data_IF_065110618173
#
_entry.id   IF_065110618173
#
_cell.length_a   1.000
_cell.length_b   1.000
_cell.length_c   1.000
_cell.angle_alpha   90.00
_cell.angle_beta   90.00
_cell.angle_gamma   90.00
#
_symmetry.space_group_name_H-M   'P 1'
#
loop_
_entity.id
_entity.type
_entity.pdbx_description
1 polymer ?
#
# COMPACT_ATOMS: atom_id res chain seq x y z
N UNK A 1 13.78 -7.06 30.49
CA UNK A 1 13.58 -6.52 29.02
C UNK A 1 12.34 -7.35 28.67
N UNK A 2 11.05 -6.69 29.09
CA UNK A 2 9.91 -7.84 27.84
C UNK A 2 9.74 -7.98 26.61
N UNK A 3 9.61 -9.20 26.46
CA UNK A 3 10.03 -9.51 25.01
C UNK A 3 8.69 -9.17 24.38
N UNK A 4 8.16 -8.00 23.92
CA UNK A 4 6.56 -7.18 23.34
C UNK A 4 7.18 -7.31 21.88
N UNK A 5 6.83 -8.53 20.90
CA UNK A 5 6.91 -8.31 19.69
C UNK A 5 5.74 -7.07 19.68
N UNK A 6 6.25 -6.02 18.45
CA UNK A 6 5.24 -4.72 17.86
C UNK A 6 3.84 -5.41 17.46
N UNK A 7 3.35 -5.15 17.69
CA UNK A 7 1.93 -5.27 16.78
C UNK A 7 1.65 -4.79 15.48
N UNK A 8 2.37 -3.39 15.38
CA UNK A 8 2.02 -3.16 13.77
C UNK A 8 3.53 -2.62 13.35
N UNK A 9 4.43 -2.79 12.25
CA UNK A 9 5.24 -2.33 11.69
C UNK A 9 5.60 -1.93 10.14
N UNK A 10 6.03 -0.40 10.37
CA UNK A 10 5.73 0.25 8.87
C UNK A 10 6.94 -0.31 8.11
N UNK A 11 7.13 -0.99 7.69
CA UNK A 11 7.99 -1.64 6.40
C UNK A 11 7.96 -0.96 5.20
N UNK A 12 9.28 -0.96 4.09
CA UNK A 12 9.54 -0.68 2.96
C UNK A 12 9.00 -1.98 2.30
N UNK A 13 9.01 -1.71 0.82
CA UNK A 13 8.27 -2.29 -0.07
C UNK A 13 9.44 -3.32 -0.13
N UNK A 14 10.15 -3.89 0.56
CA UNK A 14 11.32 -4.96 0.44
C UNK A 14 10.75 -6.36 1.09
N UNK A 15 11.01 -7.04 0.18
CA UNK A 15 11.04 -8.38 -0.01
C UNK A 15 11.33 -9.16 1.39
N UNK A 16 12.66 -8.59 1.02
CA UNK A 16 13.86 -9.56 2.13
C UNK A 16 13.55 -8.75 3.43
N UNK A 17 13.29 -7.63 3.96
CA UNK A 17 12.71 -7.15 5.31
C UNK A 17 11.39 -7.33 5.90
N UNK A 18 10.54 -7.63 4.52
CA UNK A 18 8.62 -8.45 5.04
C UNK A 18 9.33 -9.95 5.59
N UNK A 19 9.99 -10.05 4.82
CA UNK A 19 10.52 -11.97 5.22
C UNK A 19 10.93 -11.90 6.40
N UNK A 20 12.86 -11.61 6.72
CA UNK A 20 13.02 -11.25 8.10
C UNK A 20 12.27 -11.06 9.18
N UNK A 21 11.70 -9.90 8.91
CA UNK A 21 10.66 -9.20 10.31
C UNK A 21 9.65 -10.81 10.64
N UNK A 22 9.04 -11.26 9.84
CA UNK A 22 8.20 -12.25 9.54
C UNK A 22 8.92 -13.64 10.48
N UNK A 23 9.75 -14.01 10.34
CA UNK A 23 10.66 -14.82 10.45
C UNK A 23 11.18 -14.46 12.50
N UNK A 24 11.02 -13.46 12.67
CA UNK A 24 11.62 -12.67 14.03
C UNK A 24 10.32 -12.45 14.83
N UNK A 25 9.76 -11.86 14.19
CA UNK A 25 8.00 -11.55 14.69
C UNK A 25 6.81 -12.03 13.78
N UNK A 26 6.96 -13.31 13.81
CA UNK A 26 5.17 -14.04 13.08
C UNK A 26 4.08 -13.06 13.34
N UNK A 27 3.99 -12.44 14.52
CA UNK A 27 2.61 -12.19 15.07
C UNK A 27 2.60 -10.26 15.19
N UNK A 28 3.28 -9.87 14.30
CA UNK A 28 3.68 -8.79 13.87
C UNK A 28 2.90 -8.06 12.22
N UNK A 29 1.72 -7.66 12.57
CA UNK A 29 1.03 -7.02 10.96
C UNK A 29 2.17 -6.01 10.62
N UNK A 30 2.55 -6.07 8.93
CA UNK A 30 3.57 -5.70 8.50
C UNK A 30 1.90 -4.60 7.52
N UNK A 31 2.50 -3.29 8.13
CA UNK A 31 2.01 -2.31 6.95
C UNK A 31 3.07 -1.59 6.00
N UNK A 32 2.65 -1.42 4.81
CA UNK A 32 3.58 -0.14 3.96
C UNK A 32 3.78 0.76 4.44
N UNK A 33 5.25 1.80 4.61
CA UNK A 33 4.80 3.04 5.46
C UNK A 33 4.71 3.86 4.34
N UNK A 34 3.69 4.31 4.51
CA UNK A 34 3.17 5.97 3.53
C UNK A 34 3.99 6.48 3.33
N UNK A 35 4.83 7.14 3.79
CA UNK A 35 6.13 7.66 3.07
C UNK A 35 6.94 7.44 2.04
N UNK A 36 7.30 5.87 2.10
CA UNK A 36 7.88 4.95 1.17
C UNK A 36 6.93 4.35 -0.16
N UNK A 37 5.38 4.57 0.43
CA UNK A 37 4.80 4.47 -0.55
C UNK A 37 4.53 6.00 -1.69
N UNK A 38 4.56 6.72 -0.70
CA UNK A 38 4.55 8.27 -1.61
C UNK A 38 5.82 7.95 -2.50
N UNK A 39 6.95 8.11 -1.95
CA UNK A 39 8.31 7.78 -2.94
C UNK A 39 8.16 6.64 -4.17
N UNK A 40 7.87 5.55 -4.22
CA UNK A 40 7.67 4.64 -4.82
C UNK A 40 6.78 4.82 -5.69
N UNK A 41 5.67 5.99 -5.47
CA UNK A 41 4.52 6.47 -6.12
C UNK A 41 5.31 7.10 -7.07
N UNK A 42 5.88 8.16 -7.02
CA UNK A 42 6.63 9.44 -8.11
C UNK A 42 7.52 8.33 -8.83
N UNK A 43 8.02 7.16 -9.04
CA UNK A 43 8.95 6.75 -10.35
C UNK A 43 7.89 5.60 -10.72
N UNK A 44 6.90 5.11 -10.12
CA UNK A 44 5.94 3.78 -10.46
C UNK A 44 5.06 4.38 -11.66
N UNK A 45 4.27 5.70 -11.07
CA UNK A 45 2.92 5.78 -12.06
C UNK A 45 3.13 6.49 -12.87
N UNK A 46 4.26 6.85 -13.35
CA UNK A 46 4.79 7.93 -14.67
C UNK A 46 3.49 8.84 -14.71
N UNK A 47 3.39 9.03 -15.69
CA UNK A 47 2.33 10.40 -16.08
C UNK A 47 1.20 10.39 -14.99
N UNK A 48 0.63 9.29 -14.61
CA UNK A 48 -0.41 9.19 -13.86
C UNK A 48 -0.29 10.02 -12.18
N UNK A 49 1.25 10.24 -12.14
CA UNK A 49 1.42 11.64 -10.87
C UNK A 49 1.51 12.54 -11.37
N UNK A 50 0.88 13.62 -12.75
CA UNK A 50 0.41 14.47 -13.34
C UNK A 50 -0.98 14.73 -13.43
N UNK A 51 -1.81 13.65 -12.98
CA UNK A 51 -2.99 13.84 -13.12
C UNK A 51 -3.62 13.90 -11.67
N UNK A 52 -3.75 15.10 -11.10
CA UNK A 52 -4.50 15.35 -9.89
C UNK A 52 -5.63 14.88 -9.48
N UNK A 53 -6.61 14.48 -10.44
CA UNK A 53 -8.08 13.60 -10.06
C UNK A 53 -7.50 12.24 -9.40
N UNK A 54 -6.81 11.38 -10.39
CA UNK A 54 -5.61 10.07 -9.85
C UNK A 54 -5.36 10.28 -8.83
N UNK A 55 -4.00 11.17 -8.27
CA UNK A 55 -3.40 11.15 -7.21
C UNK A 55 -4.45 11.68 -6.11
N UNK A 56 -5.72 12.86 -6.26
CA UNK A 56 -6.72 12.61 -5.32
C UNK A 56 -7.08 11.40 -4.76
N UNK A 57 -7.54 10.25 -5.63
CA UNK A 57 -8.38 9.13 -5.31
C UNK A 57 -7.13 8.34 -5.27
N UNK A 58 -6.23 7.90 -5.53
CA UNK A 58 -4.75 7.74 -4.84
C UNK A 58 -4.43 7.76 -3.66
N UNK A 59 -4.17 8.89 -2.99
CA UNK A 59 -4.41 9.60 -1.61
C UNK A 59 -5.42 8.91 -0.72
N UNK A 60 -6.83 9.28 -1.31
CA UNK A 60 -7.77 8.62 -0.66
C UNK A 60 -7.48 7.16 -0.05
N UNK A 61 -7.50 6.20 -1.08
CA UNK A 61 -7.46 4.54 -0.75
C UNK A 61 -5.85 4.34 0.01
N UNK A 62 -4.96 5.30 0.70
CA UNK A 62 -4.11 5.14 1.30
C UNK A 62 -4.05 5.47 2.86
N UNK A 63 -5.15 6.66 2.43
CA UNK A 63 -5.26 7.42 4.21
C UNK A 63 -6.47 7.74 4.66
N UNK A 64 -7.42 7.66 3.92
CA UNK A 64 -8.51 8.16 4.47
C UNK A 64 -9.85 6.92 4.09
N UNK A 65 -9.87 6.18 3.56
CA UNK A 65 -10.50 4.77 3.85
C UNK A 65 -10.64 4.21 5.16
N UNK A 66 -11.33 4.14 5.98
CA UNK A 66 -12.13 4.17 7.87
C UNK A 66 -12.22 2.51 7.66
N UNK A 67 -12.42 1.72 6.45
CA UNK A 67 -12.67 0.23 6.21
C UNK A 67 -12.27 -0.22 5.35
N UNK A 68 -12.13 -1.91 5.28
CA UNK A 68 -12.16 -2.59 3.93
C UNK A 68 -13.03 -2.47 3.15
N UNK A 69 -14.32 -2.63 2.95
CA UNK A 69 -15.13 -2.00 2.15
C UNK A 69 -14.99 -0.64 1.89
N UNK A 70 -14.67 0.55 2.05
CA UNK A 70 -14.74 1.47 1.61
C UNK A 70 -13.14 1.81 0.43
N UNK A 71 -11.86 0.91 0.99
CA UNK A 71 -10.98 1.00 0.15
C UNK A 71 -11.14 0.12 -1.23
N UNK A 72 -11.94 -1.13 -1.14
CA UNK A 72 -12.34 -1.48 -2.02
C UNK A 72 -12.86 -0.97 -3.17
N UNK A 73 -14.04 -0.26 -2.72
CA UNK A 73 -15.21 0.80 -3.33
C UNK A 73 -14.22 1.65 -3.94
N UNK A 74 -13.08 2.24 -3.52
CA UNK A 74 -12.46 3.14 -3.41
C UNK A 74 -11.15 2.95 -4.63
N UNK A 75 -10.96 1.87 -4.76
CA UNK A 75 -9.30 0.93 -5.21
C UNK A 75 -10.28 0.73 -6.84
N UNK A 76 -11.46 0.14 -6.94
CA UNK A 76 -12.11 -0.26 -7.91
C UNK A 76 -12.60 0.71 -8.63
N UNK A 77 -13.54 2.18 -8.00
CA UNK A 77 -13.40 2.71 -8.85
C UNK A 77 -12.11 3.54 -9.29
N UNK A 78 -10.99 3.86 -8.66
CA UNK A 78 -9.70 3.84 -9.35
C UNK A 78 -9.34 3.68 -10.74
N UNK A 79 -9.26 2.05 -10.43
CA UNK A 79 -8.82 0.94 -11.71
C UNK A 79 -9.69 1.17 -12.73
N UNK A 80 -10.99 1.37 -12.81
CA UNK A 80 -11.90 1.71 -13.89
C UNK A 80 -11.60 2.96 -14.29
N UNK A 81 -12.04 4.08 -13.85
CA UNK A 81 -11.71 5.52 -14.05
C UNK A 81 -10.55 6.07 -15.13
N UNK A 82 -9.72 5.33 -14.60
CA UNK A 82 -7.83 5.95 -15.26
C UNK A 82 -7.47 4.42 -15.94
N UNK A 83 -8.16 3.19 -15.91
CA UNK A 83 -8.09 2.22 -17.13
C UNK A 83 -6.88 1.28 -16.91
N UNK A 84 -6.57 1.38 -15.01
CA UNK A 84 -5.20 0.90 -14.43
C UNK A 84 -5.30 -0.38 -14.50
N UNK A 85 -6.21 -1.29 -13.80
CA UNK A 85 -6.71 -2.44 -13.64
C UNK A 85 -5.08 -3.52 -14.32
N UNK A 86 -5.03 -3.77 -15.32
CA UNK A 86 -3.71 -4.29 -15.34
C UNK A 86 -2.31 -3.43 -14.80
N UNK A 87 -2.29 -1.86 -14.28
CA UNK A 87 -0.72 -1.97 -13.85
C UNK A 87 -0.13 -2.70 -13.06
N UNK A 88 1.02 -2.59 -13.20
CA UNK A 88 1.43 -4.22 -12.14
C UNK A 88 1.90 -3.80 -11.08
N UNK A 89 2.17 -2.73 -10.89
CA UNK A 89 2.93 -2.09 -9.02
C UNK A 89 1.55 -1.47 -8.46
N UNK A 90 0.11 -1.65 -8.93
CA UNK A 90 -0.80 -1.41 -8.50
C UNK A 90 -1.69 -2.40 -8.06
N UNK A 91 -1.28 -3.66 -8.82
CA UNK A 91 -1.74 -4.68 -8.68
C UNK A 91 -0.77 -5.43 -7.13
N UNK A 92 0.09 -4.88 -7.58
CA UNK A 92 1.11 -5.14 -6.29
C UNK A 92 1.08 -4.56 -5.08
N UNK A 93 0.51 -3.47 -5.28
CA UNK A 93 0.46 -2.58 -3.86
C UNK A 93 -1.39 -3.88 -3.15
N UNK A 94 -2.53 -3.79 -3.87
CA UNK A 94 -3.24 -4.22 -4.25
C UNK A 94 -3.02 -5.49 -2.86
N UNK A 95 -2.56 -6.57 -3.58
CA UNK A 95 -2.02 -8.16 -2.49
C UNK A 95 -1.40 -7.30 -1.80
N UNK A 96 -0.69 -6.63 -1.29
CA UNK A 96 -0.01 -6.38 0.07
C UNK A 96 -0.69 -6.14 1.30
N UNK A 97 -2.00 -5.04 0.82
CA UNK A 97 -2.88 -4.77 1.63
C UNK A 97 -3.77 -5.34 1.67
N UNK A 98 -3.98 -6.88 0.95
CA UNK A 98 -5.36 -8.09 1.42
C UNK A 98 -4.50 -9.27 1.87
N UNK A 99 -2.96 -8.92 2.52
CA UNK A 99 -2.41 -10.42 3.41
C UNK A 99 -2.48 -9.68 4.69
#
# INVERSE_FOLDING_TARGET
MENRSPITTFINQDQAMSNAIGEVFPNTHHRLCLWHISKNALSRLGDLNSNSKFMYVFNKCQKYCDSKLEFQQTWDQMTQKFDIENHHWLNMMYKIQHK
#
